data_IF_225370872380
#
_entry.id   IF_225370872380
#
_cell.length_a   1.000
_cell.length_b   1.000
_cell.length_c   1.000
_cell.angle_alpha   90.00
_cell.angle_beta   90.00
_cell.angle_gamma   90.00
#
_symmetry.space_group_name_H-M   'P 1'
#
loop_
_entity.id
_entity.type
_entity.pdbx_description
1 polymer ?
#
# COMPACT_ATOMS: atom_id res chain seq x y z
N UNK A 1 33.62 -15.26 7.61
CA UNK A 1 33.23 -16.17 6.19
C UNK A 1 31.72 -15.80 6.37
N UNK A 2 30.88 -17.00 7.47
CA UNK A 2 29.02 -16.74 7.34
C UNK A 2 28.89 -15.07 7.40
N UNK A 3 29.60 -14.52 8.71
CA UNK A 3 29.07 -13.06 8.64
C UNK A 3 28.98 -11.99 7.65
N UNK A 4 30.06 -12.45 6.79
CA UNK A 4 30.13 -11.67 5.79
C UNK A 4 29.32 -11.93 4.39
N UNK A 5 28.76 -13.37 4.24
CA UNK A 5 27.73 -13.65 3.46
C UNK A 5 25.97 -12.86 4.23
N UNK A 6 25.58 -13.43 5.40
CA UNK A 6 24.77 -12.56 5.85
C UNK A 6 25.08 -11.24 6.03
N UNK A 7 25.87 -10.54 6.50
CA UNK A 7 25.53 -8.89 5.97
C UNK A 7 25.46 -8.68 4.80
N UNK A 8 26.25 -9.57 3.67
CA UNK A 8 26.01 -8.71 2.32
C UNK A 8 24.31 -9.30 1.88
N UNK A 9 23.68 -10.26 2.30
CA UNK A 9 22.59 -10.79 1.96
C UNK A 9 21.43 -9.84 2.23
N UNK A 10 21.71 -9.25 3.84
CA UNK A 10 21.11 -7.96 4.51
C UNK A 10 21.29 -6.90 3.85
N UNK A 11 22.28 -6.49 3.50
CA UNK A 11 22.53 -5.05 2.20
C UNK A 11 21.76 -5.19 0.95
N UNK A 12 21.87 -6.51 0.49
CA UNK A 12 21.09 -6.68 -0.86
C UNK A 12 19.25 -6.85 -0.46
N UNK A 13 19.24 -7.50 0.65
CA UNK A 13 17.57 -7.49 1.29
C UNK A 13 16.71 -6.19 1.20
N UNK A 14 17.57 -5.61 2.16
CA UNK A 14 17.28 -3.79 2.39
C UNK A 14 17.48 -2.89 0.77
N UNK A 15 18.47 -3.35 -0.10
CA UNK A 15 18.61 -2.57 -1.37
C UNK A 15 17.46 -2.61 -2.25
N UNK A 16 16.64 -4.07 -2.06
CA UNK A 16 15.73 -4.35 -3.57
C UNK A 16 14.72 -5.03 -2.60
N UNK A 17 14.37 -4.79 -1.43
CA UNK A 17 12.97 -4.97 -0.73
C UNK A 17 12.51 -4.01 0.28
N UNK A 18 10.97 -3.11 -0.18
CA UNK A 18 10.85 -2.28 0.85
C UNK A 18 10.06 -2.96 2.03
N UNK A 19 10.67 -2.87 3.45
CA UNK A 19 9.99 -3.17 4.33
C UNK A 19 8.67 -2.66 4.76
N UNK A 20 7.42 -3.11 5.87
CA UNK A 20 6.75 -2.77 6.21
C UNK A 20 6.80 -1.46 6.67
N UNK A 21 8.20 -0.75 7.22
CA UNK A 21 8.11 0.36 7.45
C UNK A 21 8.32 1.55 6.69
N UNK A 22 9.23 1.28 5.71
CA UNK A 22 9.49 1.64 4.50
C UNK A 22 8.45 2.36 3.39
N UNK A 23 7.40 1.01 3.37
CA UNK A 23 6.02 1.21 2.58
C UNK A 23 5.14 2.14 3.01
N UNK A 24 5.25 2.06 4.52
CA UNK A 24 4.00 2.95 5.06
C UNK A 24 4.56 4.54 5.04
N UNK A 25 6.36 4.56 5.02
CA UNK A 25 6.99 6.34 4.81
C UNK A 25 6.38 6.40 3.54
N UNK A 26 6.42 6.25 2.27
CA UNK A 26 6.82 5.97 1.23
C UNK A 26 5.09 6.41 1.06
N UNK A 27 4.14 5.66 1.57
CA UNK A 27 2.28 6.07 1.39
C UNK A 27 2.27 7.31 1.83
N UNK A 28 2.92 7.14 3.18
CA UNK A 28 2.55 8.86 3.92
C UNK A 28 2.99 9.76 3.07
N UNK A 29 3.92 10.20 2.77
CA UNK A 29 5.03 10.83 1.91
C UNK A 29 3.88 11.14 0.60
N UNK A 30 3.79 10.29 0.17
CA UNK A 30 2.56 10.27 -1.21
C UNK A 30 1.32 10.96 -0.78
N UNK A 31 0.61 10.49 0.17
CA UNK A 31 -1.09 11.48 0.59
C UNK A 31 -0.56 12.64 1.45
N UNK A 32 0.55 13.00 2.03
CA UNK A 32 1.42 14.49 2.18
C UNK A 32 1.24 14.87 1.24
N UNK A 33 1.31 14.81 -0.24
CA UNK A 33 2.08 15.72 -1.34
C UNK A 33 3.56 16.07 -1.29
N UNK A 34 4.13 15.33 -1.10
CA UNK A 34 5.37 15.49 -0.77
C UNK A 34 6.34 14.75 -1.86
N UNK A 35 5.55 13.81 -3.13
CA UNK A 35 5.85 13.36 -4.34
C UNK A 35 5.18 14.14 -5.19
N UNK A 36 6.62 13.91 -6.37
CA UNK A 36 5.87 14.34 -7.98
C UNK A 36 5.64 13.40 -8.73
N UNK A 37 5.28 13.48 -9.88
CA UNK A 37 5.06 12.62 -11.13
C UNK A 37 5.46 13.55 -12.44
N UNK A 38 6.37 12.35 -13.11
CA UNK A 38 6.46 13.40 -14.43
C UNK A 38 5.26 13.08 -15.53
N UNK A 39 4.87 13.99 -16.42
CA UNK A 39 4.10 14.10 -17.09
C UNK A 39 4.86 14.61 -18.07
N UNK A 40 4.32 14.92 -19.74
CA UNK A 40 4.10 14.71 -21.13
C UNK A 40 3.50 16.47 -20.93
N UNK A 41 4.10 17.94 -20.78
CA UNK A 41 3.34 19.15 -21.58
C UNK A 41 3.83 19.48 -22.48
N UNK A 42 2.93 19.87 -23.43
CA UNK A 42 2.32 20.81 -24.50
C UNK A 42 3.00 21.90 -24.60
N UNK A 43 4.09 22.61 -25.12
CA UNK A 43 4.69 23.18 -25.10
C UNK A 43 4.43 24.42 -26.45
N UNK A 44 3.57 24.11 -27.06
CA UNK A 44 3.12 24.47 -28.66
C UNK A 44 3.63 23.81 -29.71
N UNK A 45 3.11 24.14 -31.29
CA UNK A 45 3.31 23.42 -32.14
C UNK A 45 3.77 22.03 -32.03
N UNK A 46 2.62 21.34 -31.36
CA UNK A 46 2.68 20.02 -31.59
C UNK A 46 3.73 19.08 -30.45
N UNK A 47 4.72 19.88 -30.23
CA UNK A 47 5.95 19.70 -29.43
C UNK A 47 5.83 19.86 -27.76
N UNK A 48 6.11 18.05 -27.09
CA UNK A 48 6.04 18.32 -25.64
C UNK A 48 7.23 18.28 -25.08
N UNK A 49 7.59 18.31 -23.75
CA UNK A 49 8.44 18.19 -23.05
C UNK A 49 8.17 17.97 -21.62
N UNK A 50 8.94 16.72 -21.11
CA UNK A 50 8.70 16.61 -19.48
C UNK A 50 8.49 17.60 -18.81
N UNK A 51 7.66 17.52 -17.64
CA UNK A 51 7.58 18.60 -16.71
C UNK A 51 7.24 17.24 -15.26
N UNK A 52 7.53 18.15 -14.38
CA UNK A 52 7.23 17.46 -12.74
C UNK A 52 5.80 18.40 -12.52
N UNK A 53 4.75 17.40 -11.74
CA UNK A 53 3.70 18.01 -11.08
C UNK A 53 3.60 17.31 -9.72
N UNK A 54 2.68 18.10 -8.81
CA UNK A 54 2.62 17.36 -7.74
C UNK A 54 1.63 15.72 -8.16
N UNK A 55 1.79 15.07 -7.53
CA UNK A 55 0.82 13.48 -7.39
C UNK A 55 -0.40 13.62 -7.73
N UNK A 56 -1.62 13.36 -8.47
CA UNK A 56 -2.73 13.65 -8.83
C UNK A 56 -3.51 13.11 -7.11
N UNK A 57 -4.67 13.91 -7.14
CA UNK A 57 -5.67 13.96 -5.80
C UNK A 57 -5.84 12.42 -5.83
N UNK A 58 -6.32 11.62 -6.49
CA UNK A 58 -6.57 9.99 -6.77
C UNK A 58 -5.81 9.36 -6.10
N UNK A 59 -4.49 9.55 -6.73
CA UNK A 59 -3.32 8.52 -5.89
C UNK A 59 -2.85 9.11 -4.66
N UNK A 60 -3.17 10.16 -4.29
CA UNK A 60 -2.93 10.96 -2.51
C UNK A 60 -4.15 10.37 -1.64
N UNK A 61 -5.17 10.09 -2.46
CA UNK A 61 -6.89 9.04 -1.49
C UNK A 61 -6.41 7.94 -2.16
N UNK A 62 -5.59 7.20 -2.65
CA UNK A 62 -5.16 5.85 -2.52
C UNK A 62 -4.48 5.60 -1.48
N UNK A 63 -3.36 6.27 -1.54
CA UNK A 63 -2.52 6.26 -0.40
C UNK A 63 -2.94 6.34 1.02
N UNK A 64 -3.97 7.05 1.15
CA UNK A 64 -4.52 7.21 2.54
C UNK A 64 -5.34 6.13 3.05
N UNK A 65 -6.44 5.42 1.97
CA UNK A 65 -6.84 4.29 1.60
C UNK A 65 -5.89 3.32 2.13
N UNK A 66 -4.99 2.68 1.69
CA UNK A 66 -4.10 1.63 1.72
C UNK A 66 -3.66 2.26 3.52
N UNK A 67 -3.43 2.98 4.34
CA UNK A 67 -2.96 3.10 5.39
C UNK A 67 -4.33 3.28 6.31
N UNK A 68 -5.19 3.94 6.06
CA UNK A 68 -6.49 3.56 6.73
C UNK A 68 -6.62 2.09 6.87
N UNK A 69 -6.93 1.38 5.69
CA UNK A 69 -7.00 0.06 5.90
C UNK A 69 -6.07 -0.77 6.92
N UNK A 70 -4.79 -0.16 6.45
CA UNK A 70 -4.00 -0.94 7.66
C UNK A 70 -4.12 -0.79 9.00
N UNK A 71 -4.49 0.32 9.66
CA UNK A 71 -5.53 0.85 10.94
C UNK A 71 -6.65 0.19 11.44
N UNK A 72 -7.48 -0.66 10.23
CA UNK A 72 -8.56 -0.89 10.48
C UNK A 72 -9.77 0.63 10.52
N UNK A 73 -9.27 1.59 9.73
CA UNK A 73 -10.32 2.75 9.77
C UNK A 73 -11.81 2.74 8.96
N UNK A 74 -11.44 1.33 8.01
CA UNK A 74 -12.71 1.44 7.16
C UNK A 74 -13.10 0.17 7.45
N UNK A 75 -14.49 -0.31 7.83
CA UNK A 75 -15.29 -1.37 8.12
C UNK A 75 -16.24 -1.15 6.65
N UNK A 76 -15.69 -2.52 6.32
CA UNK A 76 -17.00 -3.25 4.70
C UNK A 76 -18.54 -3.77 5.83
N UNK A 77 -19.49 -3.24 5.60
CA UNK A 77 -20.79 -3.87 6.05
C UNK A 77 -20.80 -5.28 5.54
N UNK A 78 -20.66 -6.10 5.99
CA UNK A 78 -20.92 -7.51 5.74
C UNK A 78 -22.15 -7.70 6.33
N UNK A 79 -23.55 -7.93 5.64
CA UNK A 79 -24.58 -8.21 5.81
C UNK A 79 -24.34 -10.16 6.11
N UNK A 80 -24.09 -10.90 6.95
CA UNK A 80 -23.63 -12.42 6.83
C UNK A 80 -24.96 -12.82 7.49
N UNK A 81 -26.00 -13.29 6.91
CA UNK A 81 -26.91 -14.25 7.60
C UNK A 81 -26.43 -15.54 8.02
N UNK A 82 -25.93 -16.11 9.40
CA UNK A 82 -25.84 -16.96 9.29
C UNK A 82 -26.63 -17.91 9.93
N UNK A 83 -27.11 -18.74 9.17
CA UNK A 83 -28.07 -19.83 10.07
C UNK A 83 -27.21 -20.97 11.05
N UNK A 84 -27.08 -21.25 12.13
CA UNK A 84 -26.41 -21.34 13.26
C UNK A 84 -27.06 -23.28 12.40
N UNK A 85 -26.12 -23.92 12.74
CA UNK A 85 -26.37 -25.48 12.11
C UNK A 85 -25.97 -25.84 14.17
N UNK A 86 -27.10 -26.18 14.54
CA UNK A 86 -27.08 -26.76 15.77
C UNK A 86 -27.08 -28.12 15.59
N UNK A 87 -25.66 -28.88 16.60
CA UNK A 87 -26.00 -30.10 16.58
C UNK A 87 -26.48 -30.67 17.62
N UNK A 88 -27.83 -31.35 17.87
CA UNK A 88 -28.37 -31.99 19.08
C UNK A 88 -27.90 -33.40 19.14
N UNK A 89 -27.73 -33.49 20.49
CA UNK A 89 -26.94 -35.11 20.81
C UNK A 89 -28.58 -35.73 21.46
N UNK A 90 -28.82 -36.53 20.62
CA UNK A 90 -30.30 -37.74 21.16
C UNK A 90 -30.04 -38.85 21.36
N UNK A 91 -29.01 -39.01 22.58
CA UNK A 91 -28.64 -40.29 22.73
C UNK A 91 -28.62 -39.83 24.51
N UNK A 92 -29.74 -40.56 24.55
CA UNK A 92 -30.26 -41.06 25.87
C UNK A 92 -28.79 -42.07 26.49
N UNK A 93 -28.12 -41.74 27.67
CA UNK A 93 -27.29 -42.68 28.25
C UNK A 93 -27.60 -43.93 28.88
#
# INVERSE_FOLDING_TARGET
>A
MKSYIDAKLEAMHNAKTADAQEVLEYLTSVMRGEHKEQVLKLIGDGVQTISDIDVGAKDRIKAAELIGKRYGMFKDGLAVEVEPITLINDLAE
#
